data_IF_422426309166
#
_entry.id   IF_422426309166
#
_cell.length_a   1.000
_cell.length_b   1.000
_cell.length_c   1.000
_cell.angle_alpha   90.00
_cell.angle_beta   90.00
_cell.angle_gamma   90.00
#
_symmetry.space_group_name_H-M   'P 1'
#
loop_
_entity.id
_entity.type
_entity.pdbx_description
1 polymer ?
#
# COMPACT_ATOMS: atom_id res chain seq x y z
N UNK A 1 -65.01 -2.32 -4.09
CA UNK A 1 -64.56 -2.29 -5.61
C UNK A 1 -62.78 -2.30 -5.25
N UNK A 2 -62.36 -2.86 -6.31
CA UNK A 2 -60.94 -2.41 -5.53
C UNK A 2 -60.20 -1.79 -7.01
N UNK A 3 -58.55 -0.94 -6.28
CA UNK A 3 -57.78 -1.22 -7.11
C UNK A 3 -56.76 0.29 -6.37
N UNK A 4 -55.84 0.02 -5.38
CA UNK A 4 -54.58 -0.39 -5.61
C UNK A 4 -53.43 0.53 -7.13
N UNK A 5 -53.19 1.81 -6.77
CA UNK A 5 -51.68 2.29 -7.33
C UNK A 5 -50.78 2.39 -6.40
N UNK A 6 -50.11 1.45 -6.62
CA UNK A 6 -48.27 1.08 -5.98
C UNK A 6 -47.96 0.17 -6.76
N UNK A 7 -46.35 1.05 -7.52
CA UNK A 7 -45.80 0.00 -8.15
C UNK A 7 -44.96 0.95 -9.79
N UNK A 8 -44.37 1.53 -10.09
CA UNK A 8 -43.62 2.12 -10.66
C UNK A 8 -42.63 2.92 -10.59
N UNK A 9 -41.40 2.67 -9.74
CA UNK A 9 -40.09 3.29 -10.00
C UNK A 9 -39.33 2.48 -9.79
N UNK A 10 -39.52 1.08 -9.22
CA UNK A 10 -38.08 0.11 -9.58
C UNK A 10 -37.70 -0.63 -10.63
N UNK A 11 -38.80 -0.38 -11.57
CA UNK A 11 -38.62 -1.40 -12.92
C UNK A 11 -37.99 -0.66 -13.93
N UNK A 12 -37.15 0.72 -13.91
CA UNK A 12 -36.25 1.36 -15.08
C UNK A 12 -35.26 0.90 -14.71
N UNK A 13 -34.63 0.65 -13.33
CA UNK A 13 -33.07 0.41 -12.84
C UNK A 13 -33.17 -1.05 -12.63
N UNK A 14 -34.28 -1.87 -12.52
CA UNK A 14 -34.17 -3.71 -12.77
C UNK A 14 -33.95 -3.85 -14.35
N UNK A 15 -34.52 -3.26 -15.37
CA UNK A 15 -34.86 -3.30 -16.38
C UNK A 15 -33.20 -3.15 -17.52
N UNK A 16 -32.29 -1.74 -17.12
CA UNK A 16 -31.49 -1.75 -17.28
C UNK A 16 -29.96 -2.89 -17.50
N UNK A 17 -30.58 -3.75 -16.05
CA UNK A 17 -29.54 -4.88 -15.49
C UNK A 17 -29.95 -6.45 -16.42
N UNK A 18 -30.86 -6.13 -17.07
CA UNK A 18 -30.97 -7.53 -17.77
C UNK A 18 -31.19 -7.45 -19.09
N UNK A 19 -30.78 -6.20 -20.00
CA UNK A 19 -30.35 -6.62 -21.31
C UNK A 19 -29.23 -6.71 -21.94
N UNK A 20 -28.23 -6.37 -20.59
CA UNK A 20 -27.10 -6.78 -20.62
C UNK A 20 -26.64 -8.05 -21.36
N UNK A 21 -26.01 -8.21 -22.71
CA UNK A 21 -25.52 -9.53 -23.10
C UNK A 21 -24.98 -10.28 -21.92
N UNK A 22 -25.33 -11.61 -21.64
CA UNK A 22 -24.16 -12.70 -20.54
C UNK A 22 -23.23 -12.61 -21.64
N UNK A 23 -22.18 -11.94 -20.17
CA UNK A 23 -20.93 -11.59 -21.47
C UNK A 23 -20.29 -10.23 -21.03
N UNK A 24 -21.13 -9.09 -20.59
CA UNK A 24 -20.97 -7.93 -20.83
C UNK A 24 -20.19 -7.95 -19.53
N UNK A 25 -18.81 -7.81 -18.88
CA UNK A 25 -18.47 -7.89 -17.91
C UNK A 25 -17.86 -6.30 -17.61
N UNK A 26 -18.66 -5.20 -17.16
CA UNK A 26 -18.19 -4.26 -16.60
C UNK A 26 -16.66 -4.76 -15.72
N UNK A 27 -15.47 -4.26 -15.84
CA UNK A 27 -14.66 -4.16 -15.74
C UNK A 27 -14.50 -2.44 -14.82
N UNK A 28 -15.33 -2.48 -13.53
CA UNK A 28 -15.10 -1.72 -13.03
C UNK A 28 -13.72 -1.23 -12.47
N UNK A 29 -13.20 -0.05 -12.99
CA UNK A 29 -12.09 0.09 -12.99
C UNK A 29 -11.65 1.02 -11.60
N UNK A 30 -11.04 0.42 -10.47
CA UNK A 30 -11.14 1.48 -8.82
C UNK A 30 -9.69 1.70 -9.50
N UNK A 31 -9.42 2.58 -8.64
CA UNK A 31 -8.61 3.06 -7.96
C UNK A 31 -7.80 1.95 -7.61
N UNK A 32 -5.97 1.69 -8.07
CA UNK A 32 -5.53 0.79 -7.23
C UNK A 32 -4.09 1.25 -7.42
N UNK A 33 -3.10 1.00 -6.92
CA UNK A 33 -1.60 0.87 -6.48
C UNK A 33 -0.67 -0.07 -7.25
N UNK A 34 0.34 1.15 -7.80
CA UNK A 34 1.52 0.33 -8.85
C UNK A 34 2.58 0.36 -8.49
N UNK A 35 2.86 0.78 -6.86
CA UNK A 35 3.89 0.80 -6.15
C UNK A 35 4.20 1.58 -5.15
N UNK A 36 5.20 1.14 -4.32
CA UNK A 36 5.36 2.52 -3.36
C UNK A 36 6.76 3.28 -3.41
N UNK A 37 7.31 3.80 -2.88
CA UNK A 37 8.99 4.38 -2.99
C UNK A 37 8.97 5.15 -1.75
N UNK A 38 10.22 5.79 -1.23
CA UNK A 38 10.40 6.22 -0.04
C UNK A 38 10.70 7.86 -0.61
N UNK A 39 9.57 8.41 -0.30
CA UNK A 39 9.72 10.22 -0.34
C UNK A 39 10.69 10.97 0.40
N UNK A 40 10.99 10.67 1.65
CA UNK A 40 11.71 11.40 2.71
C UNK A 40 12.39 10.56 3.38
N UNK A 41 13.26 9.81 3.59
CA UNK A 41 14.36 9.04 4.58
C UNK A 41 14.01 9.33 6.05
N UNK A 42 13.66 8.16 7.16
CA UNK A 42 14.12 8.96 8.32
C UNK A 42 15.08 9.43 8.67
N UNK A 43 14.58 10.14 10.16
CA UNK A 43 15.54 11.48 10.57
C UNK A 43 16.84 10.65 11.34
N UNK A 44 16.44 9.24 11.87
CA UNK A 44 17.85 8.09 12.22
C UNK A 44 18.06 7.69 10.88
N UNK A 45 19.68 7.59 10.72
CA UNK A 45 20.32 6.95 9.14
C UNK A 45 21.02 5.63 9.74
N UNK A 46 21.69 5.89 11.11
CA UNK A 46 22.56 5.62 11.84
C UNK A 46 22.27 4.62 13.26
N UNK A 47 22.79 3.50 13.23
CA UNK A 47 22.10 2.33 14.79
C UNK A 47 23.71 1.96 15.14
N UNK A 48 23.35 1.39 16.23
CA UNK A 48 24.02 0.41 16.99
C UNK A 48 23.36 -1.16 16.83
N UNK A 49 24.08 -2.20 16.55
CA UNK A 49 23.94 -3.17 17.13
C UNK A 49 22.82 -3.21 18.76
N UNK A 50 21.63 -4.23 18.68
CA UNK A 50 20.57 -3.71 19.52
C UNK A 50 19.44 -2.85 19.33
N UNK A 51 19.38 -1.43 18.66
CA UNK A 51 18.95 -0.57 18.35
C UNK A 51 17.24 -1.11 17.41
N UNK A 52 16.46 -0.02 17.75
CA UNK A 52 15.28 -0.60 16.99
C UNK A 52 15.00 0.26 16.05
N UNK A 53 14.53 0.00 14.93
CA UNK A 53 14.92 0.92 13.70
C UNK A 53 13.45 2.11 14.00
N UNK A 54 14.13 3.40 13.55
CA UNK A 54 13.09 4.58 13.78
C UNK A 54 12.40 5.45 12.89
N UNK A 55 11.60 5.06 12.04
CA UNK A 55 10.74 5.29 11.41
C UNK A 55 10.34 7.01 11.29
N UNK A 56 10.66 7.76 12.01
CA UNK A 56 10.51 9.11 12.43
C UNK A 56 11.23 10.14 11.66
N UNK A 57 9.99 10.94 10.98
CA UNK A 57 10.51 11.91 9.85
C UNK A 57 10.47 10.91 8.63
N UNK A 58 10.22 9.74 8.39
CA UNK A 58 10.22 8.93 7.19
C UNK A 58 8.80 9.74 6.64
N UNK A 59 8.48 9.54 5.16
CA UNK A 59 7.62 9.52 4.24
C UNK A 59 7.63 8.55 2.81
N UNK A 60 6.53 7.61 2.78
CA UNK A 60 6.23 6.95 2.22
C UNK A 60 5.15 7.26 0.94
N UNK A 61 5.55 7.32 -0.18
CA UNK A 61 4.61 7.59 -1.72
C UNK A 61 3.89 6.08 -2.20
N UNK A 62 2.87 6.18 -2.50
CA UNK A 62 2.75 5.28 -3.65
C UNK A 62 2.29 5.91 -4.77
N UNK A 63 2.26 4.77 -6.20
CA UNK A 63 1.65 5.11 -7.31
C UNK A 63 0.47 4.89 -7.31
N UNK A 64 -0.64 5.50 -7.49
CA UNK A 64 -2.07 5.41 -7.86
C UNK A 64 -2.95 5.44 -9.29
N UNK A 65 -2.76 4.23 -10.18
CA UNK A 65 -3.72 4.73 -10.97
C UNK A 65 -5.05 4.90 -11.05
N UNK A 66 -5.99 6.17 -11.39
CA UNK A 66 -7.23 6.06 -11.59
C UNK A 66 -7.99 5.52 -12.30
N UNK A 67 -9.12 5.74 -12.10
CA UNK A 67 -10.29 5.23 -13.15
C UNK A 67 -9.95 5.77 -14.73
N UNK A 68 -9.85 7.17 -14.51
CA UNK A 68 -9.51 7.93 -16.05
C UNK A 68 -7.71 7.73 -16.48
N UNK A 69 -7.16 6.51 -15.97
CA UNK A 69 -6.01 6.23 -16.38
C UNK A 69 -4.77 7.16 -15.58
N UNK A 70 -4.88 8.22 -15.02
CA UNK A 70 -3.67 9.00 -14.59
C UNK A 70 -3.44 8.46 -13.39
N UNK A 71 -1.91 8.57 -13.09
CA UNK A 71 -1.67 7.83 -12.36
C UNK A 71 -1.31 9.40 -11.45
N UNK A 72 -1.42 9.07 -9.53
CA UNK A 72 -1.80 10.04 -8.69
C UNK A 72 -0.52 9.06 -7.55
N UNK A 73 0.30 10.92 -7.03
CA UNK A 73 1.32 9.88 -6.41
C UNK A 73 0.32 10.17 -4.65
N UNK A 74 0.16 9.51 -3.83
CA UNK A 74 -0.66 9.68 -3.14
C UNK A 74 0.20 9.29 -1.69
N UNK A 75 0.83 10.45 -0.11
CA UNK A 75 1.18 10.06 1.12
C UNK A 75 0.66 9.06 1.79
N UNK A 76 1.59 7.95 2.07
CA UNK A 76 0.64 6.83 2.75
C UNK A 76 1.10 6.67 3.88
N UNK A 77 0.37 6.48 4.72
CA UNK A 77 0.36 6.67 6.31
C UNK A 77 1.26 5.50 6.83
N UNK A 78 2.13 5.40 7.43
CA UNK A 78 3.16 4.68 8.06
C UNK A 78 2.56 3.75 8.53
N UNK A 79 1.05 3.35 9.99
CA UNK A 79 0.68 2.47 10.23
C UNK A 79 -0.33 1.80 8.94
N UNK A 80 -0.23 1.92 7.49
CA UNK A 80 -0.99 1.05 6.77
C UNK A 80 0.62 -0.13 6.08
N UNK A 81 1.57 0.48 6.54
CA UNK A 81 2.90 -0.40 5.97
C UNK A 81 3.64 -1.46 7.29
N UNK A 82 4.27 -2.41 6.69
CA UNK A 82 5.30 -2.99 7.96
C UNK A 82 6.60 -3.24 7.23
N UNK A 83 7.30 -3.48 8.50
CA UNK A 83 8.77 -2.94 8.13
C UNK A 83 9.39 -3.95 9.08
N UNK A 84 10.77 -4.49 8.17
CA UNK A 84 11.54 -5.56 9.07
C UNK A 84 13.23 -5.10 8.58
N UNK A 85 13.99 -5.54 8.80
CA UNK A 85 13.78 -5.69 10.99
C UNK A 85 13.28 -4.63 11.18
N UNK A 86 12.57 -5.31 12.86
CA UNK A 86 11.97 -4.11 13.70
C UNK A 86 13.46 -3.51 14.41
N UNK A 87 14.14 -4.77 14.79
CA UNK A 87 15.51 -4.42 15.88
C UNK A 87 16.51 -5.11 15.06
N UNK A 88 17.96 -4.58 15.11
CA UNK A 88 18.97 -4.58 14.39
C UNK A 88 20.08 -5.31 15.33
N UNK A 89 20.34 -6.81 14.73
CA UNK A 89 20.71 -7.84 15.48
C UNK A 89 22.48 -7.68 14.83
N UNK A 90 22.84 -7.08 13.54
CA UNK A 90 24.13 -7.58 12.10
C UNK A 90 24.49 -6.48 12.48
N UNK A 91 25.86 -5.39 12.63
CA UNK A 91 26.44 -4.71 11.92
C UNK A 91 26.95 -4.29 10.49
N UNK A 92 27.04 -2.90 10.06
CA UNK A 92 27.10 -2.83 8.93
C UNK A 92 25.85 -1.76 8.13
N UNK A 93 25.56 -2.09 6.60
CA UNK A 93 24.45 -1.39 5.93
C UNK A 93 23.83 -3.04 5.91
N UNK A 94 22.62 -2.46 6.65
CA UNK A 94 21.34 -3.01 6.66
C UNK A 94 20.32 -2.76 5.97
N UNK A 95 19.51 -3.60 5.36
CA UNK A 95 18.60 -3.33 4.49
C UNK A 95 16.79 -3.46 5.34
N UNK A 96 16.86 -1.97 5.59
CA UNK A 96 15.07 -2.27 5.94
C UNK A 96 13.93 -2.17 5.07
N UNK A 97 13.19 -3.29 4.83
CA UNK A 97 12.19 -3.12 3.58
C UNK A 97 11.00 -2.56 4.56
N UNK A 98 10.16 -1.86 3.57
CA UNK A 98 8.55 -1.48 3.82
C UNK A 98 7.82 -2.20 2.79
N UNK A 99 6.62 -2.70 3.50
CA UNK A 99 5.71 -3.28 2.44
C UNK A 99 4.37 -2.95 2.88
N UNK A 100 3.38 -2.35 1.66
CA UNK A 100 2.44 -2.15 1.72
C UNK A 100 1.39 -3.67 0.69
N UNK A 101 0.20 -3.80 1.66
CA UNK A 101 -0.58 -4.88 1.32
C UNK A 101 -1.92 -3.96 0.90
N UNK A 102 -2.42 -4.40 -0.62
CA UNK A 102 -3.34 -3.57 -0.90
C UNK A 102 -3.69 -4.54 -2.29
N UNK A 103 -5.21 -3.88 -2.66
CA UNK A 103 -5.58 -4.23 -3.72
C UNK A 103 -4.43 -3.40 -5.18
N UNK A 104 -3.89 -4.71 -5.88
CA UNK A 104 -3.58 -4.40 -7.24
C UNK A 104 -4.33 -4.18 -8.51
N UNK A 105 -4.06 -4.11 -9.80
CA UNK A 105 -4.69 -4.15 -10.89
C UNK A 105 -5.53 -4.83 -11.05
N UNK A 106 -5.37 -6.43 -10.83
CA UNK A 106 -6.01 -7.47 -10.88
C UNK A 106 -7.49 -7.52 -9.72
N UNK A 107 -7.39 -6.49 -8.81
CA UNK A 107 -8.30 -6.42 -7.53
C UNK A 107 -7.61 -7.30 -6.50
N UNK A 108 -6.83 -8.13 -6.91
CA UNK A 108 -6.59 -9.08 -5.43
C UNK A 108 -5.58 -8.66 -4.92
N UNK A 109 -5.37 -8.73 -3.58
CA UNK A 109 -4.25 -8.15 -2.38
C UNK A 109 -3.13 -8.65 -3.16
N UNK A 110 -1.91 -7.98 -3.50
CA UNK A 110 -0.50 -7.41 -3.98
C UNK A 110 0.37 -6.90 -2.27
N UNK A 111 1.33 -7.37 -3.18
CA UNK A 111 2.66 -6.82 -1.97
C UNK A 111 3.27 -5.67 -2.51
N UNK A 112 3.55 -4.51 -2.40
CA UNK A 112 4.80 -3.43 -2.54
C UNK A 112 5.33 -3.76 -1.65
N UNK A 113 6.71 -3.08 -2.66
CA UNK A 113 8.18 -2.86 -1.66
C UNK A 113 9.01 -1.69 -1.40
N UNK A 114 9.51 -1.61 -1.17
CA UNK A 114 10.49 -0.64 -0.89
C UNK A 114 11.44 -0.98 0.12
N UNK A 115 12.76 -0.49 -0.01
CA UNK A 115 13.92 -0.53 0.62
C UNK A 115 14.67 0.32 1.15
N UNK A 116 15.55 0.64 2.17
CA UNK A 116 16.21 2.14 2.88
C UNK A 116 17.49 0.93 3.18
N UNK A 117 18.90 1.22 2.83
CA UNK A 117 19.96 1.10 3.72
C UNK A 117 20.55 1.28 4.62
N UNK A 118 20.23 1.35 6.05
CA UNK A 118 20.84 2.40 7.43
C UNK A 118 22.19 1.42 7.52
N UNK A 119 23.03 2.20 7.87
CA UNK A 119 24.18 1.83 8.98
C UNK A 119 23.86 1.33 10.44
N UNK A 120 24.56 0.34 10.57
CA UNK A 120 24.34 -0.50 12.17
C UNK A 120 26.27 -1.02 13.02
N UNK A 121 26.90 0.52 13.75
CA UNK A 121 27.63 -0.05 14.02
C UNK A 121 27.66 -1.44 15.05
N UNK A 122 28.64 -1.99 15.44
CA UNK A 122 29.20 -2.79 16.46
C UNK A 122 28.94 -2.13 17.66
N UNK A 123 28.91 -2.78 18.72
CA UNK A 123 28.24 -1.98 20.76
C UNK A 123 29.92 -2.50 20.68
N UNK A 124 30.01 -0.39 21.15
CA UNK A 124 31.59 -0.12 21.15
C UNK A 124 32.06 -1.22 22.79
N UNK A 125 33.21 -1.51 22.28
CA UNK A 125 33.60 -2.91 23.23
C UNK A 125 33.48 -4.17 23.02
N UNK A 126 32.70 -4.03 22.10
CA UNK A 126 33.39 -5.62 21.56
C UNK A 126 34.04 -5.96 20.38
N UNK A 127 35.34 -6.54 20.24
CA UNK A 127 36.87 -6.42 19.86
C UNK A 127 36.13 -7.17 18.18
N UNK A 128 37.25 -7.04 17.04
CA UNK A 128 36.78 -7.89 15.90
C UNK A 128 37.28 -9.11 15.99
N UNK A 129 36.28 -10.26 15.58
CA UNK A 129 36.40 -11.38 15.67
C UNK A 129 37.66 -11.56 14.42
#
# INVERSE_FOLDING_TARGET
MKRKILKTLCSVVLIALMLLPLGVTFAASYPYYTGIFIYKYPNKMEYEVGDSFDPTGMEIHGYCLQADGKTVINKLGLSSLTYSPKKFTEEGWVPVTLTLQCKGASGQMETFATTLNVHVNPIEGDPPL
#
